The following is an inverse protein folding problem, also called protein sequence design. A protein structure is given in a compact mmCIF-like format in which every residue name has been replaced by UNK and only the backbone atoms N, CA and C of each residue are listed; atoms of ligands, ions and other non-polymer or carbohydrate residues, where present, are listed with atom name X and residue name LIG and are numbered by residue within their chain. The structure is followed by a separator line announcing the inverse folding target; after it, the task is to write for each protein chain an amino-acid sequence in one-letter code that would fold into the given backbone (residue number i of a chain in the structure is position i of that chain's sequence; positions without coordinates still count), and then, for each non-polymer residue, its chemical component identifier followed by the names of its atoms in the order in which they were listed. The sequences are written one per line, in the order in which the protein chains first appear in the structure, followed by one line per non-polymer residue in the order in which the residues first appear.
data_IF_187700873756
#
_entry.id   IF_187700873756
#
_cell.length_a   1.000
_cell.length_b   1.000
_cell.length_c   1.000
_cell.angle_alpha   90.00
_cell.angle_beta   90.00
_cell.angle_gamma   90.00
#
_symmetry.space_group_name_H-M   'P 1'
#
loop_
_entity.id
_entity.type
_entity.pdbx_description
1 polymer ?
#
# COMPACT_ATOMS: atom_id res chain seq x y z
N UNK A 1 21.47 45.05 -36.61
CA UNK A 1 20.87 44.21 -36.37
C UNK A 1 20.50 43.80 -34.83
N UNK A 2 19.01 43.94 -34.80
CA UNK A 2 19.37 44.25 -32.72
C UNK A 2 18.44 42.80 -33.05
N UNK A 3 18.96 42.31 -31.73
CA UNK A 3 18.53 40.97 -31.27
C UNK A 3 17.61 41.45 -30.36
N UNK A 4 16.02 40.85 -30.71
CA UNK A 4 14.88 41.28 -29.15
C UNK A 4 15.33 39.89 -28.01
N UNK A 5 15.24 40.33 -27.03
CA UNK A 5 14.98 39.86 -25.62
C UNK A 5 13.35 38.90 -25.35
N UNK A 6 12.95 37.85 -25.69
CA UNK A 6 12.15 38.05 -25.25
C UNK A 6 12.04 37.29 -23.62
N UNK A 7 11.37 38.59 -23.09
CA UNK A 7 10.97 38.69 -21.61
C UNK A 7 9.33 37.47 -22.02
N UNK A 8 9.26 36.30 -21.12
CA UNK A 8 8.57 35.61 -21.12
C UNK A 8 9.10 35.22 -18.98
N UNK A 9 7.74 35.80 -18.76
CA UNK A 9 8.09 35.46 -17.45
C UNK A 9 7.35 34.58 -16.98
N UNK A 10 7.28 33.21 -17.13
CA UNK A 10 6.50 31.92 -16.84
C UNK A 10 5.84 32.10 -15.49
N UNK A 11 4.37 32.51 -14.55
CA UNK A 11 4.50 32.06 -13.36
C UNK A 11 3.76 30.55 -13.48
N UNK A 12 4.82 30.18 -12.65
CA UNK A 12 4.40 28.68 -12.29
C UNK A 12 3.54 28.63 -11.15
N UNK A 13 2.43 27.39 -11.41
CA UNK A 13 1.42 27.98 -10.44
C UNK A 13 1.91 27.37 -9.13
N UNK A 14 1.29 27.93 -8.46
CA UNK A 14 1.87 27.77 -7.10
C UNK A 14 1.37 26.51 -6.36
N UNK A 15 2.55 25.71 -6.16
CA UNK A 15 2.55 24.21 -6.07
C UNK A 15 1.87 24.30 -4.43
N UNK A 16 0.56 23.17 -4.44
CA UNK A 16 0.10 23.02 -3.30
C UNK A 16 0.35 21.91 -2.63
N UNK A 17 1.43 22.28 -1.67
CA UNK A 17 2.27 21.57 -0.88
C UNK A 17 1.71 21.43 0.39
N UNK A 18 0.60 20.33 0.45
CA UNK A 18 0.25 19.66 1.51
C UNK A 18 1.41 19.27 2.61
N UNK A 19 1.09 19.06 4.16
CA UNK A 19 2.54 18.97 4.89
C UNK A 19 2.45 17.30 4.85
N UNK A 20 4.07 17.32 4.29
CA UNK A 20 4.20 15.83 4.19
C UNK A 20 4.26 14.84 5.36
N UNK A 21 2.98 15.00 5.82
CA UNK A 21 2.52 13.82 6.94
C UNK A 21 1.64 12.97 6.74
N UNK A 22 1.64 11.64 7.12
CA UNK A 22 0.56 10.56 7.19
C UNK A 22 -1.02 11.94 7.19
N UNK A 23 -2.16 11.50 6.54
CA UNK A 23 -2.26 10.17 6.11
C UNK A 23 -1.47 10.04 4.25
N UNK A 24 -1.61 11.10 3.84
CA UNK A 24 -0.87 11.05 2.87
C UNK A 24 0.33 11.01 2.24
N UNK A 25 1.21 10.99 3.37
CA UNK A 25 2.87 9.99 2.65
C UNK A 25 2.19 8.70 2.68
N UNK A 26 1.66 7.73 3.37
CA UNK A 26 1.28 6.36 3.46
C UNK A 26 0.44 5.94 1.94
N UNK A 27 -0.73 6.99 1.35
CA UNK A 27 -1.20 6.89 0.38
C UNK A 27 -0.94 7.58 -1.18
N UNK A 28 -0.12 8.10 -0.73
CA UNK A 28 0.75 8.16 -1.99
C UNK A 28 1.73 7.31 -2.29
N UNK A 29 2.63 6.52 -1.20
CA UNK A 29 3.43 5.42 -1.75
C UNK A 29 2.33 3.86 -2.29
N UNK A 30 1.24 4.44 -1.45
CA UNK A 30 0.38 3.27 -1.79
C UNK A 30 -0.26 2.94 -3.13
N UNK A 31 -0.28 4.59 -3.57
CA UNK A 31 -0.91 4.53 -5.18
C UNK A 31 0.24 4.40 -5.98
N UNK A 32 1.56 4.78 -6.06
CA UNK A 32 2.96 4.97 -6.63
C UNK A 32 2.84 3.38 -6.81
N UNK A 33 3.11 2.76 -5.66
CA UNK A 33 3.35 1.15 -5.62
C UNK A 33 2.56 0.20 -6.60
N UNK A 34 0.96 0.28 -6.51
CA UNK A 34 0.16 -0.13 -7.40
C UNK A 34 0.48 -0.29 -8.56
N UNK A 35 0.73 0.91 -9.11
CA UNK A 35 1.50 0.79 -10.42
C UNK A 35 2.75 -0.32 -11.04
N UNK A 36 3.20 -0.93 -10.09
CA UNK A 36 4.33 -1.92 -10.01
C UNK A 36 3.49 -3.04 -9.77
N UNK A 37 2.83 -3.60 -8.86
CA UNK A 37 1.89 -4.21 -8.89
C UNK A 37 0.97 -5.24 -10.30
N UNK A 38 0.60 -4.05 -10.54
CA UNK A 38 -0.58 -4.02 -11.70
C UNK A 38 0.71 -4.31 -12.98
N UNK A 39 1.64 -4.18 -13.43
CA UNK A 39 2.61 -4.17 -13.92
C UNK A 39 3.37 -5.73 -13.69
N UNK A 40 3.47 -6.16 -12.80
CA UNK A 40 4.16 -7.46 -12.23
C UNK A 40 3.08 -8.35 -12.75
N UNK A 41 1.81 -8.17 -12.23
CA UNK A 41 0.45 -8.92 -12.32
C UNK A 41 0.10 -9.14 -14.22
N UNK A 42 0.52 -8.62 -14.66
CA UNK A 42 0.61 -8.77 -16.20
C UNK A 42 1.77 -9.37 -17.15
N UNK A 43 2.75 -9.31 -16.13
CA UNK A 43 3.99 -9.62 -16.43
C UNK A 43 4.10 -11.47 -16.17
N UNK A 44 5.30 -12.49 -16.88
CA UNK A 44 4.56 -13.97 -16.45
C UNK A 44 5.29 -14.17 -14.83
N UNK A 45 5.13 -15.28 -14.83
CA UNK A 45 5.38 -15.80 -13.25
C UNK A 45 5.96 -16.12 -12.57
N UNK A 46 7.46 -15.39 -13.13
CA UNK A 46 8.92 -15.05 -12.81
C UNK A 46 9.09 -14.54 -11.87
N UNK A 47 8.59 -13.29 -11.31
CA UNK A 47 8.66 -12.66 -10.93
C UNK A 47 7.32 -12.22 -9.24
N UNK A 48 6.78 -13.44 -8.94
CA UNK A 48 5.92 -13.79 -7.88
C UNK A 48 5.70 -13.16 -6.76
N UNK A 49 7.42 -13.49 -6.10
CA UNK A 49 7.91 -12.76 -4.57
C UNK A 49 7.49 -11.80 -5.04
N UNK A 50 8.69 -10.93 -5.83
CA UNK A 50 8.42 -9.22 -5.52
C UNK A 50 6.65 -8.70 -6.02
N UNK A 51 5.87 -9.44 -6.64
CA UNK A 51 4.56 -9.35 -6.80
C UNK A 51 3.63 -9.20 -5.14
N UNK A 52 4.22 -10.23 -4.37
CA UNK A 52 3.28 -10.43 -3.23
C UNK A 52 4.25 -9.50 -2.11
N UNK A 53 5.20 -8.71 -2.47
CA UNK A 53 6.00 -7.83 -1.54
C UNK A 53 5.22 -7.03 -2.04
N UNK A 54 5.33 -6.08 -2.85
CA UNK A 54 4.08 -4.91 -3.50
C UNK A 54 2.89 -4.88 -3.14
N UNK A 55 2.09 -6.34 -3.31
CA UNK A 55 0.85 -6.59 -2.92
C UNK A 55 0.92 -5.73 -1.41
N UNK A 56 1.54 -6.42 -0.42
CA UNK A 56 1.62 -6.49 1.20
C UNK A 56 1.59 -5.14 1.27
N UNK A 57 2.85 -4.30 0.43
CA UNK A 57 2.83 -3.20 0.88
C UNK A 57 2.22 -2.26 0.53
N UNK A 58 1.64 -2.53 -0.17
CA UNK A 58 0.13 -1.61 -0.90
C UNK A 58 -0.81 -1.50 -0.21
N UNK A 59 -1.22 -2.86 0.85
CA UNK A 59 -2.55 -2.98 1.54
C UNK A 59 -2.06 -2.42 2.70
N UNK A 60 -0.75 -2.60 3.52
CA UNK A 60 0.34 -1.98 4.90
C UNK A 60 -0.29 -0.74 4.17
N UNK A 61 0.76 0.14 3.43
CA UNK A 61 0.34 1.88 3.27
C UNK A 61 -1.21 2.01 3.00
N UNK A 62 -1.61 1.40 2.59
CA UNK A 62 -3.41 1.61 2.44
C UNK A 62 -4.28 1.56 3.93
N UNK A 63 -3.96 0.98 4.44
CA UNK A 63 -4.43 0.74 5.76
C UNK A 63 -4.09 1.78 6.38
N UNK A 64 -2.82 1.87 6.82
CA UNK A 64 -2.14 3.06 7.67
C UNK A 64 -2.41 4.75 7.17
N UNK A 65 -2.51 4.47 6.10
CA UNK A 65 -3.08 5.60 5.47
C UNK A 65 -4.43 5.96 6.12
N UNK A 66 -5.66 5.46 5.86
CA UNK A 66 -6.80 5.36 6.85
C UNK A 66 -6.47 5.47 8.19
N UNK A 67 -6.04 4.59 8.75
CA UNK A 67 -5.78 4.70 10.09
C UNK A 67 -4.95 6.08 11.02
N UNK A 68 -4.21 6.42 9.96
CA UNK A 68 -3.60 8.18 10.48
C UNK A 68 -4.52 8.98 10.42
N UNK A 69 -5.40 8.97 9.33
CA UNK A 69 -6.21 9.41 9.32
C UNK A 69 -7.49 9.63 11.20
N UNK A 70 -7.59 8.63 10.76
CA UNK A 70 -8.34 8.44 12.44
C UNK A 70 -7.58 8.66 13.42
N UNK A 71 -6.57 9.86 13.68
CA UNK A 71 -5.44 9.69 14.42
C UNK A 71 -4.67 9.20 14.85
N UNK A 72 -4.11 8.10 14.32
CA UNK A 72 -3.03 7.15 15.01
C UNK A 72 -1.64 7.48 14.44
N UNK A 73 -0.92 7.81 15.60
CA UNK A 73 0.35 8.02 15.42
C UNK A 73 1.36 7.01 14.15
N UNK A 74 2.11 7.65 13.51
CA UNK A 74 3.52 6.68 13.03
C UNK A 74 3.79 5.48 13.75
N UNK A 75 4.29 6.15 15.32
CA UNK A 75 4.49 5.27 16.30
C UNK A 75 3.54 4.19 16.26
N UNK A 76 2.66 4.49 16.83
CA UNK A 76 1.98 3.08 17.22
C UNK A 76 1.56 2.38 15.92
N UNK A 77 1.47 2.87 14.86
CA UNK A 77 1.32 2.04 13.40
C UNK A 77 2.53 0.82 13.04
N UNK A 78 3.90 1.63 13.61
CA UNK A 78 4.81 0.64 13.54
C UNK A 78 4.79 -0.18 14.33
N UNK A 79 4.43 -0.22 15.99
CA UNK A 79 4.86 -0.91 16.68
C UNK A 79 3.61 -2.56 16.74
N UNK A 80 3.72 -3.15 17.36
CA UNK A 80 2.62 -3.88 17.63
C UNK A 80 2.05 -3.36 18.83
N UNK A 81 0.47 -3.94 18.48
CA UNK A 81 -0.25 -5.31 17.39
C UNK A 81 -0.43 -4.98 15.82
N UNK A 82 0.14 -3.76 15.48
CA UNK A 82 0.19 -3.38 13.98
C UNK A 82 1.36 -3.67 13.36
N UNK A 83 2.44 -3.08 12.88
CA UNK A 83 3.57 -3.30 12.70
C UNK A 83 3.24 -3.18 10.85
N UNK A 84 3.72 -5.22 10.48
CA UNK A 84 3.72 -5.37 9.15
C UNK A 84 2.16 -6.61 9.21
N UNK A 85 1.22 -6.71 10.30
CA UNK A 85 0.59 -7.65 10.00
C UNK A 85 -0.77 -6.90 9.58
N UNK A 86 -1.00 -7.09 8.53
CA UNK A 86 -2.10 -6.99 7.95
C UNK A 86 -3.20 -6.87 8.18
N UNK A 87 -3.84 -8.30 8.97
CA UNK A 87 -4.89 -9.19 9.63
C UNK A 87 -5.48 -7.67 10.74
N UNK A 88 -4.73 -7.23 11.42
CA UNK A 88 -4.84 -6.63 12.76
C UNK A 88 -5.28 -4.99 12.17
N UNK A 89 -4.31 -4.38 10.89
CA UNK A 89 -4.44 -2.86 10.11
C UNK A 89 -6.22 -3.57 9.92
N UNK A 90 -6.36 -4.44 9.04
CA UNK A 90 -7.64 -4.73 8.52
C UNK A 90 -8.68 -4.59 9.36
N UNK A 91 -8.72 -5.72 10.56
CA UNK A 91 -9.83 -5.92 11.67
C UNK A 91 -10.02 -3.63 12.57
N UNK A 92 -8.56 -3.01 12.87
CA UNK A 92 -8.73 -2.01 13.01
C UNK A 92 -9.19 -0.99 12.07
N UNK A 93 -8.90 -1.15 10.93
CA UNK A 93 -9.15 -0.14 10.01
C UNK A 93 -10.75 -0.25 9.61
N UNK A 94 -11.44 -1.60 9.85
CA UNK A 94 -12.76 -1.79 9.58
C UNK A 94 -13.64 -1.20 11.02
N UNK A 95 -13.22 -1.87 11.80
CA UNK A 95 -13.34 -0.91 13.18
C UNK A 95 -13.71 0.15 13.44
N UNK A 96 -12.66 0.91 12.82
CA UNK A 96 -12.81 2.36 12.62
C UNK A 96 -13.60 2.88 11.63
N UNK A 97 -14.52 2.17 11.00
CA UNK A 97 -15.37 2.59 10.06
C UNK A 97 -14.89 2.65 8.44
N UNK A 98 -13.69 2.11 8.45
CA UNK A 98 -13.31 2.08 6.32
C UNK A 98 -14.53 0.42 5.80
N UNK A 99 -15.10 1.43 5.01
CA UNK A 99 -16.03 0.40 3.96
C UNK A 99 -15.38 -0.67 3.59
N UNK A 100 -14.91 -1.53 3.98
CA UNK A 100 -14.21 -2.97 3.16
C UNK A 100 -15.04 -3.92 4.52
N UNK A 101 -14.75 -5.31 4.13
CA UNK A 101 -15.44 -6.14 4.67
C UNK A 101 -15.07 -7.13 5.83
N UNK A 102 -16.05 -7.07 7.02
CA UNK A 102 -15.60 -6.70 8.25
C UNK A 102 -14.51 -8.68 8.62
N UNK A 103 -14.81 -9.40 7.94
CA UNK A 103 -14.02 -10.23 7.76
C UNK A 103 -12.62 -10.13 6.75
N UNK A 104 -11.94 -10.14 6.65
CA UNK A 104 -10.62 -10.35 6.18
C UNK A 104 -10.84 -11.68 4.80
N UNK A 105 -10.42 -11.11 3.58
CA UNK A 105 -10.25 -12.51 3.25
C UNK A 105 -9.04 -13.15 2.83
N UNK A 106 -8.99 -14.31 2.52
CA UNK A 106 -7.97 -15.29 2.92
C UNK A 106 -6.69 -15.10 2.11
N UNK A 107 -6.68 -14.08 1.16
CA UNK A 107 -5.58 -13.75 0.61
C UNK A 107 -5.00 -12.37 1.56
N UNK A 108 -5.62 -11.80 2.53
CA UNK A 108 -5.20 -11.18 3.21
C UNK A 108 -4.27 -11.81 4.18
N UNK A 109 -4.66 -12.17 4.77
CA UNK A 109 -4.26 -13.37 6.16
C UNK A 109 -2.80 -14.44 5.65
N UNK A 110 -2.84 -15.02 4.03
CA UNK A 110 -1.60 -15.57 3.71
C UNK A 110 -0.72 -14.23 3.56
N UNK A 111 -1.00 -13.16 2.62
CA UNK A 111 -0.35 -12.14 2.59
C UNK A 111 0.16 -11.69 4.57
N UNK A 112 -0.43 -10.98 4.88
CA UNK A 112 0.06 -11.04 6.57
C UNK A 112 1.23 -12.10 7.47
N UNK A 113 1.08 -13.32 6.81
CA UNK A 113 1.74 -14.03 6.92
C UNK A 113 3.13 -14.11 6.70
N UNK A 114 3.02 -14.29 5.41
CA UNK A 114 4.33 -14.54 4.14
C UNK A 114 4.93 -12.65 4.68
N UNK A 115 4.78 -11.88 4.77
CA UNK A 115 4.98 -10.20 4.66
C UNK A 115 5.50 -9.78 6.38
N UNK A 116 4.71 -10.22 7.20
CA UNK A 116 4.90 -9.86 8.77
C UNK A 116 4.71 -11.01 9.38
N UNK A 117 5.00 -12.25 9.18
CA UNK A 117 5.05 -13.19 10.55
C UNK A 117 6.19 -13.53 10.76
N UNK A 118 6.74 -14.72 11.32
CA UNK A 118 8.03 -14.96 12.80
C UNK A 118 9.37 -14.84 11.74
N UNK A 119 8.81 -15.37 10.20
CA UNK A 119 10.30 -15.43 9.89
C UNK A 119 10.29 -14.50 8.36
N UNK A 120 9.30 -13.83 8.15
CA UNK A 120 9.19 -12.60 6.75
C UNK A 120 9.95 -13.14 5.60
N UNK A 121 8.96 -14.44 4.98
CA UNK A 121 9.18 -15.36 4.15
C UNK A 121 9.37 -14.65 2.78
N UNK A 122 8.82 -13.43 2.39
CA UNK A 122 8.83 -12.99 1.13
C UNK A 122 10.20 -12.15 1.20
N UNK A 123 11.15 -12.03 2.04
CA UNK A 123 12.49 -11.55 1.89
C UNK A 123 13.28 -12.57 2.46
N UNK A 124 13.17 -13.75 3.33
CA UNK A 124 13.38 -14.54 4.22
C UNK A 124 13.06 -16.23 3.69
N UNK A 125 12.95 -16.84 2.46
CA UNK A 125 12.54 -17.84 2.40
C UNK A 125 13.12 -19.44 3.37
N UNK A 126 13.25 -18.78 4.57
CA UNK A 126 13.83 -19.90 5.50
C UNK A 126 13.09 -20.97 6.18
N UNK A 127 13.69 -22.36 5.98
CA UNK A 127 12.74 -22.83 6.64
C UNK A 127 11.76 -23.77 6.01
N UNK A 128 11.61 -23.07 4.60
CA UNK A 128 10.62 -23.46 3.52
C UNK A 128 10.64 -24.62 2.26
N UNK A 129 10.56 -24.95 2.00
CA UNK A 129 10.75 -25.67 0.58
C UNK A 129 9.73 -24.80 -0.56
N UNK A 130 8.88 -24.34 -0.23
CA UNK A 130 8.31 -23.40 -1.50
C UNK A 130 7.33 -22.31 -0.53
N UNK A 131 6.93 -21.21 -1.41
CA UNK A 131 6.16 -20.51 -0.60
C UNK A 131 4.85 -20.49 -1.72
N UNK A 132 3.84 -20.66 -1.44
CA UNK A 132 2.45 -20.47 -1.69
C UNK A 132 1.92 -19.32 -1.43
N UNK A 133 1.26 -18.42 -2.54
CA UNK A 133 0.99 -17.11 -2.10
C UNK A 133 -0.83 -17.17 -2.71
N UNK A 134 -1.07 -16.29 -2.15
CA UNK A 134 -2.40 -15.99 -2.85
C UNK A 134 -3.01 -16.09 -4.20
N UNK A 135 -4.21 -16.02 -4.92
CA UNK A 135 -4.30 -16.09 -6.73
C UNK A 135 -3.79 -14.45 -6.79
N UNK A 136 -3.21 -14.13 -7.68
CA UNK A 136 -2.66 -13.16 -8.03
C UNK A 136 -3.91 -12.06 -8.81
N UNK A 137 -4.33 -12.72 -9.48
CA UNK A 137 -5.77 -12.14 -10.21
C UNK A 137 -6.81 -11.75 -9.37
N UNK A 138 -7.66 -12.05 -8.49
CA UNK A 138 -8.62 -11.85 -7.33
C UNK A 138 -7.40 -11.36 -6.61
N UNK A 139 -6.33 -11.20 -5.91
CA UNK A 139 -5.81 -10.29 -4.80
C UNK A 139 -5.39 -9.05 -5.55
N UNK A 140 -4.96 -8.78 -6.87
CA UNK A 140 -4.98 -7.75 -7.39
C UNK A 140 -5.94 -6.72 -7.62
N UNK A 141 -7.29 -7.12 -7.95
CA UNK A 141 -8.20 -6.62 -8.17
C UNK A 141 -8.61 -5.74 -7.05
N UNK A 142 -8.93 -7.29 -6.03
CA UNK A 142 -9.97 -6.78 -4.92
C UNK A 142 -8.90 -5.61 -4.19
N UNK A 143 -7.21 -5.51 -4.27
CA UNK A 143 -5.99 -4.68 -3.67
C UNK A 143 -6.57 -2.93 -4.47
N UNK A 144 -7.00 -3.60 -5.32
CA UNK A 144 -7.16 -2.02 -6.30
C UNK A 144 -8.89 -1.32 -5.00
N UNK A 145 -9.27 -2.33 -5.11
CA UNK A 145 -10.85 -1.85 -4.70
C UNK A 145 -10.62 -1.58 -3.24
N UNK A 146 -9.58 -1.67 -2.80
CA UNK A 146 -9.19 -1.54 -1.03
C UNK A 146 -8.87 -0.03 -1.02
N UNK A 147 -7.75 0.23 -2.31
CA UNK A 147 -7.05 1.52 -2.12
C UNK A 147 -7.94 2.78 -2.51
N UNK A 148 -8.36 2.45 -3.52
CA UNK A 148 -9.89 3.12 -4.00
C UNK A 148 -10.74 3.37 -3.26
N UNK A 149 -11.28 2.69 -2.06
CA UNK A 149 -12.14 2.80 -0.86
C UNK A 149 -11.28 3.33 -0.07
N UNK A 150 -10.27 3.54 0.28
CA UNK A 150 -9.22 4.28 1.31
C UNK A 150 -9.53 5.70 1.14
N UNK A 151 -9.10 5.69 -0.71
CA UNK A 151 -8.30 6.97 -1.02
C UNK A 151 -10.04 7.79 -1.00
N UNK A 152 -11.23 7.29 -1.12
CA UNK A 152 -12.53 7.59 -1.36
C UNK A 152 -12.89 8.86 0.26
N UNK A 153 -12.00 7.39 1.28
CA UNK A 153 -12.36 8.01 2.55
C UNK A 153 -11.09 9.01 3.39
N UNK A 154 -10.40 9.20 2.74
CA UNK A 154 -9.28 10.33 3.22
C UNK A 154 -9.68 11.66 2.80
#
# INVERSE_FOLDING_TARGET
MSINKIKGAVTLPKIRTGAPEPPYTYLGIAQQVMKGVKILASSSEEAVISLYILAAHVLECSLKAYLAKQGYSEKKLRERPYGHNLGNLWKEAEAKGLKIQTMAPDWVNRLSELHGGPRYLLRYSTGVHAIVGPPIKSMVSELGEILATVQSQI
#
